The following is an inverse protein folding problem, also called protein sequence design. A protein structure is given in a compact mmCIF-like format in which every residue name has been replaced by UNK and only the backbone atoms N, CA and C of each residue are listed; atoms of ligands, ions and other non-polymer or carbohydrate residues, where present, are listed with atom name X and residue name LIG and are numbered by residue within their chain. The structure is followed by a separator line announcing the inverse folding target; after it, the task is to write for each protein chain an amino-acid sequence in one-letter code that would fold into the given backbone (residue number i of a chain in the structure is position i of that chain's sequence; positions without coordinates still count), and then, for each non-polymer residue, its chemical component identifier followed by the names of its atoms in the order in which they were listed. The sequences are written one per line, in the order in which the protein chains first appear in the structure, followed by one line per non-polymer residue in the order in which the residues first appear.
data_IF_035568713702
#
_entry.id   IF_035568713702
#
_cell.length_a   1.000
_cell.length_b   1.000
_cell.length_c   1.000
_cell.angle_alpha   90.00
_cell.angle_beta   90.00
_cell.angle_gamma   90.00
#
_symmetry.space_group_name_H-M   'P 1'
#
loop_
_entity.id
_entity.type
_entity.pdbx_description
1 polymer ?
#
# COMPACT_ATOMS: atom_id res chain seq x y z
N UNK A 1 -3.71 -8.18 -6.51
CA UNK A 1 -2.51 -8.71 -5.84
C UNK A 1 -2.14 -7.34 -4.89
N UNK A 2 -1.63 -7.58 -3.87
CA UNK A 2 -0.80 -6.60 -3.03
C UNK A 2 0.60 -7.34 -3.51
N UNK A 3 1.03 -6.08 -3.73
CA UNK A 3 2.92 -5.93 -4.07
C UNK A 3 3.38 -4.50 -3.71
N UNK A 4 2.69 -4.15 -2.55
CA UNK A 4 3.16 -2.81 -1.77
C UNK A 4 3.83 -2.51 -0.45
N UNK A 5 5.01 -3.69 -0.53
CA UNK A 5 5.79 -3.77 0.71
C UNK A 5 6.72 -2.57 0.86
N UNK A 6 7.17 -1.54 1.64
CA UNK A 6 7.73 -0.66 1.86
C UNK A 6 9.23 -1.15 1.75
N UNK A 7 10.49 -0.75 1.06
CA UNK A 7 11.74 -1.15 1.18
C UNK A 7 12.13 -1.72 2.46
N UNK A 8 11.68 -1.81 3.55
CA UNK A 8 12.40 -2.22 4.68
C UNK A 8 11.81 -4.22 4.92
N UNK A 9 10.63 -3.84 4.19
CA UNK A 9 9.64 -4.76 4.21
C UNK A 9 9.73 -5.81 3.21
N UNK A 10 10.11 -5.69 2.13
CA UNK A 10 11.01 -6.05 1.34
C UNK A 10 12.46 -6.61 0.95
N UNK A 11 13.57 -5.42 2.09
CA UNK A 11 14.84 -5.91 2.39
C UNK A 11 14.66 -7.46 3.09
N UNK A 12 13.59 -7.13 4.34
CA UNK A 12 13.17 -8.48 5.54
C UNK A 12 13.56 -9.59 4.55
N UNK A 13 12.41 -9.56 3.21
CA UNK A 13 12.08 -10.99 3.37
C UNK A 13 13.13 -11.35 2.01
N UNK A 14 13.76 -10.68 1.41
CA UNK A 14 14.91 -10.88 0.24
C UNK A 14 16.03 -11.13 1.12
N UNK A 15 15.95 -10.54 2.28
CA UNK A 15 16.89 -11.23 3.55
C UNK A 15 16.91 -12.94 3.79
N UNK A 16 15.70 -13.17 3.94
CA UNK A 16 15.15 -14.78 4.29
C UNK A 16 15.57 -15.84 3.01
N UNK A 17 16.06 -15.35 1.86
CA UNK A 17 16.59 -15.70 0.81
C UNK A 17 17.87 -15.84 0.35
N UNK A 18 18.87 -14.72 1.45
CA UNK A 18 20.24 -14.13 1.50
C UNK A 18 20.35 -13.50 0.11
N UNK A 19 19.27 -13.28 -0.57
CA UNK A 19 19.55 -11.70 -1.03
C UNK A 19 19.72 -10.32 -1.03
N UNK A 20 20.95 -9.61 -1.71
CA UNK A 20 20.83 -8.43 -0.95
C UNK A 20 19.40 -7.59 -1.43
N UNK A 21 19.02 -6.32 -1.11
CA UNK A 21 18.09 -5.32 -1.15
C UNK A 21 18.58 -4.26 -1.46
N UNK A 22 18.82 -4.29 -3.01
CA UNK A 22 18.70 -3.06 -4.01
C UNK A 22 17.43 -2.83 -4.79
N UNK A 23 17.86 -1.16 -5.11
CA UNK A 23 16.62 -1.13 -6.04
C UNK A 23 16.23 -2.12 -7.75
N UNK A 24 17.34 -2.81 -7.87
CA UNK A 24 17.50 -3.67 -8.72
C UNK A 24 16.75 -4.87 -8.37
N UNK A 25 17.65 -5.44 -7.27
CA UNK A 25 16.65 -6.71 -6.79
C UNK A 25 15.37 -6.69 -6.59
N UNK A 26 14.86 -5.51 -5.84
CA UNK A 26 13.23 -5.18 -5.48
C UNK A 26 12.61 -4.97 -6.96
N UNK A 27 13.14 -4.50 -8.21
CA UNK A 27 12.20 -4.22 -9.20
C UNK A 27 12.42 -5.41 -10.16
N UNK A 28 13.04 -6.44 -9.97
CA UNK A 28 13.92 -7.75 -10.56
C UNK A 28 12.37 -8.72 -10.37
N UNK A 29 12.29 -9.04 -8.68
CA UNK A 29 11.08 -9.76 -7.88
C UNK A 29 10.00 -9.24 -8.22
N UNK A 30 9.27 -7.99 -8.36
CA UNK A 30 8.03 -7.07 -8.69
C UNK A 30 8.03 -7.53 -10.01
N UNK A 31 8.86 -7.36 -10.93
CA UNK A 31 8.77 -7.52 -12.40
C UNK A 31 8.40 -9.27 -12.71
N UNK A 32 8.93 -9.94 -12.07
CA UNK A 32 8.95 -11.74 -12.00
C UNK A 32 6.96 -11.77 -12.17
N UNK A 33 6.19 -11.26 -10.68
CA UNK A 33 5.09 -11.14 -10.20
C UNK A 33 4.29 -10.17 -11.62
N UNK A 34 4.48 -9.63 -12.10
CA UNK A 34 3.65 -8.38 -13.35
C UNK A 34 3.81 -9.10 -14.42
N UNK A 35 5.19 -9.76 -14.94
CA UNK A 35 4.82 -10.65 -16.44
C UNK A 35 4.61 -11.92 -16.24
N UNK A 36 4.79 -12.25 -15.49
CA UNK A 36 3.79 -13.81 -15.02
C UNK A 36 2.94 -14.22 -16.18
N UNK A 37 3.71 -14.88 -16.90
CA UNK A 37 2.36 -15.82 -18.02
C UNK A 37 0.83 -15.90 -17.29
N UNK A 38 0.25 -15.86 -18.10
CA UNK A 38 -1.46 -15.99 -17.46
C UNK A 38 -1.75 -14.99 -15.97
N UNK A 39 -0.86 -14.73 -15.27
CA UNK A 39 -1.56 -13.76 -14.22
C UNK A 39 -2.78 -12.76 -14.43
N UNK A 40 -2.88 -12.54 -15.84
CA UNK A 40 -3.82 -11.40 -16.37
C UNK A 40 -5.06 -12.41 -16.08
N UNK A 41 -5.47 -13.22 -16.51
CA UNK A 41 -6.45 -14.47 -15.92
C UNK A 41 -6.90 -14.33 -14.93
N UNK A 42 -6.37 -14.25 -13.43
CA UNK A 42 -6.94 -14.24 -12.28
C UNK A 42 -6.63 -13.09 -11.28
N UNK A 43 -6.10 -11.93 -11.88
CA UNK A 43 -5.32 -10.61 -11.21
C UNK A 43 -5.75 -9.85 -12.36
N UNK A 44 -6.83 -8.76 -11.87
CA UNK A 44 -7.47 -7.41 -12.06
C UNK A 44 -6.56 -6.38 -11.75
N UNK A 45 -5.62 -6.66 -10.20
CA UNK A 45 -5.40 -4.85 -10.34
C UNK A 45 -4.15 -5.76 -9.00
N UNK A 46 -3.10 -4.79 -9.34
CA UNK A 46 -2.03 -5.12 -8.47
C UNK A 46 -1.48 -3.69 -7.82
N UNK A 47 -1.51 -3.62 -6.25
CA UNK A 47 -1.44 -2.86 -5.52
C UNK A 47 0.48 -2.63 -5.43
N UNK A 48 0.96 -1.29 -5.78
CA UNK A 48 1.91 -1.03 -6.09
C UNK A 48 2.87 0.29 -4.79
N UNK A 49 4.28 0.18 -4.27
CA UNK A 49 4.76 1.19 -3.65
C UNK A 49 5.64 1.74 -4.73
N UNK A 50 5.68 3.23 -4.15
CA UNK A 50 5.75 4.60 -4.66
C UNK A 50 7.42 4.41 -5.82
N UNK A 51 8.25 3.74 -5.16
CA UNK A 51 9.50 2.91 -5.68
C UNK A 51 9.20 2.37 -7.08
N UNK A 52 8.42 1.59 -7.01
CA UNK A 52 7.80 0.20 -8.39
C UNK A 52 7.23 1.33 -9.21
N UNK A 53 6.07 1.79 -8.54
CA UNK A 53 5.40 2.83 -9.67
C UNK A 53 6.34 3.23 -10.74
N UNK A 54 7.26 3.95 -10.51
CA UNK A 54 8.55 4.28 -11.12
C UNK A 54 8.93 3.95 -12.12
N UNK A 55 9.16 2.69 -11.49
CA UNK A 55 10.38 1.71 -12.21
C UNK A 55 9.68 0.86 -13.32
N UNK A 56 10.92 0.45 -14.39
CA UNK A 56 10.53 0.14 -16.00
C UNK A 56 10.61 -1.57 -15.29
N UNK A 57 10.08 -2.64 -16.76
CA UNK A 57 10.31 -3.79 -16.74
C UNK A 57 11.61 -3.93 -17.77
N UNK A 58 11.90 -4.98 -17.95
CA UNK A 58 13.03 -5.69 -18.63
C UNK A 58 13.13 -5.30 -20.01
N UNK A 59 11.79 -4.68 -20.91
CA UNK A 59 12.14 -4.02 -21.80
C UNK A 59 11.86 -2.45 -21.66
N UNK A 60 12.58 -2.04 -21.14
CA UNK A 60 12.16 -0.78 -20.71
C UNK A 60 11.36 0.27 -20.35
N UNK A 61 9.60 -0.52 -20.69
CA UNK A 61 8.53 -0.28 -20.50
C UNK A 61 8.23 0.53 -18.58
N UNK A 62 7.39 1.45 -18.84
CA UNK A 62 7.05 1.38 -17.21
C UNK A 62 6.17 0.10 -16.67
N UNK A 63 6.14 -0.25 -15.52
CA UNK A 63 5.58 -1.30 -14.84
C UNK A 63 3.74 -0.93 -15.39
N UNK A 64 3.30 0.20 -15.13
CA UNK A 64 1.52 0.59 -14.72
C UNK A 64 1.26 0.20 -16.55
N UNK A 65 2.30 0.83 -17.39
CA UNK A 65 1.75 0.54 -18.76
C UNK A 65 1.89 -1.33 -19.39
N UNK A 66 3.02 -1.92 -19.07
CA UNK A 66 2.93 -2.85 -18.90
C UNK A 66 1.82 -3.49 -18.38
N UNK A 67 1.36 -3.38 -17.75
CA UNK A 67 0.04 -4.07 -16.88
C UNK A 67 -0.99 -3.91 -17.05
N UNK A 68 -1.40 -2.11 -18.06
CA UNK A 68 -2.19 -1.62 -18.40
C UNK A 68 -2.52 -2.64 -19.72
N UNK A 69 -1.62 -3.11 -20.46
CA UNK A 69 -1.15 -3.93 -21.21
C UNK A 69 -2.11 -4.85 -21.56
N UNK A 70 -1.76 -5.57 -20.20
CA UNK A 70 -2.27 -6.74 -19.93
C UNK A 70 -3.71 -7.04 -18.90
N UNK A 71 -4.23 -5.70 -19.18
CA UNK A 71 -5.17 -5.84 -18.65
C UNK A 71 -5.75 -5.83 -17.15
N UNK A 72 -3.99 -5.83 -16.38
CA UNK A 72 -4.09 -5.76 -15.09
C UNK A 72 -4.26 -3.57 -14.46
N UNK A 73 -4.97 -3.52 -13.39
CA UNK A 73 -4.86 -2.01 -13.13
C UNK A 73 -3.79 -1.96 -12.04
N UNK A 74 -3.58 -1.06 -12.48
CA UNK A 74 -1.78 -0.49 -11.41
C UNK A 74 -2.99 0.19 -10.27
N UNK A 75 -2.78 -0.12 -9.04
CA UNK A 75 -3.09 0.59 -8.09
C UNK A 75 -1.61 1.04 -7.31
N UNK A 76 -1.98 1.86 -5.92
CA UNK A 76 -0.93 2.55 -5.11
C UNK A 76 -1.03 2.98 -4.10
N UNK A 77 0.04 2.26 -3.29
CA UNK A 77 0.35 2.52 -1.40
C UNK A 77 -0.18 4.17 -1.22
N UNK A 78 -0.79 4.77 -0.60
CA UNK A 78 -0.36 6.18 -0.39
C UNK A 78 -0.04 6.66 1.27
N UNK A 79 -0.46 5.58 2.31
CA UNK A 79 0.09 5.84 3.33
C UNK A 79 1.48 6.33 3.44
N UNK A 80 1.72 6.23 4.43
CA UNK A 80 3.71 6.17 4.55
C UNK A 80 4.06 5.73 5.65
N UNK A 81 3.10 5.92 7.06
CA UNK A 81 3.83 4.95 8.35
C UNK A 81 2.57 4.98 9.02
N UNK A 82 2.92 4.09 10.32
CA UNK A 82 2.15 4.01 11.24
C UNK A 82 3.18 4.95 12.27
N UNK A 83 2.57 5.10 13.38
CA UNK A 83 3.01 5.58 14.26
C UNK A 83 2.14 5.58 15.86
N UNK A 84 3.11 5.95 16.98
CA UNK A 84 2.21 6.11 18.02
C UNK A 84 0.80 7.28 18.25
N UNK A 85 -0.04 6.81 18.60
CA UNK A 85 -1.13 7.88 18.57
C UNK A 85 -1.05 8.75 19.93
N UNK A 86 -1.28 9.99 19.46
CA UNK A 86 -0.25 10.85 20.78
C UNK A 86 -1.80 10.63 22.01
N UNK A 87 -1.03 10.69 23.29
CA UNK A 87 -2.66 10.78 24.06
C UNK A 87 -3.07 8.93 24.49
N UNK A 88 -2.35 7.86 23.54
CA UNK A 88 -3.05 6.86 23.80
C UNK A 88 -1.65 6.06 24.33
N UNK A 89 -2.48 4.91 24.84
CA UNK A 89 -0.96 3.71 24.90
C UNK A 89 -1.29 2.34 24.44
N UNK A 90 -0.01 1.98 23.19
CA UNK A 90 -0.09 1.10 22.25
C UNK A 90 -1.10 1.23 21.22
N UNK A 91 -1.42 2.36 20.89
CA UNK A 91 -2.87 2.63 19.58
C UNK A 91 -1.64 3.52 18.34
N UNK A 92 -1.86 2.96 17.67
CA UNK A 92 -1.04 3.41 16.33
C UNK A 92 -2.27 4.34 15.20
N UNK A 93 -1.41 5.54 14.65
CA UNK A 93 -2.18 6.07 13.80
C UNK A 93 -1.30 5.87 12.86
N UNK A 94 -1.94 6.45 11.19
CA UNK A 94 -1.20 5.99 10.17
C UNK A 94 -1.14 7.48 9.37
N UNK A 95 0.05 8.03 8.93
CA UNK A 95 0.41 8.97 8.27
C UNK A 95 0.60 8.95 7.11
N UNK A 96 0.41 9.61 6.51
CA UNK A 96 0.55 10.58 4.98
C UNK A 96 -0.65 11.24 4.22
N UNK A 97 -0.97 12.17 4.74
CA UNK A 97 -2.02 12.98 4.39
C UNK A 97 -1.18 14.20 3.84
N UNK A 98 -0.10 14.76 4.15
CA UNK A 98 0.59 15.92 4.15
C UNK A 98 1.07 15.54 2.50
N UNK A 99 0.52 16.31 1.56
CA UNK A 99 0.93 16.51 0.30
C UNK A 99 0.30 15.65 -0.61
N UNK A 100 -1.37 14.83 0.09
CA UNK A 100 -1.34 13.74 -0.48
C UNK A 100 -2.32 13.94 -1.65
N UNK A 101 -2.76 15.33 -1.85
CA UNK A 101 -3.96 15.82 -3.09
C UNK A 101 -2.57 15.78 -4.40
N UNK A 102 -1.75 16.69 -4.04
CA UNK A 102 -0.56 16.20 -5.05
C UNK A 102 0.01 15.30 -5.47
N UNK A 103 0.19 14.13 -4.86
CA UNK A 103 0.73 13.01 -5.25
C UNK A 103 0.07 11.84 -5.70
N UNK A 104 -1.45 12.05 -5.04
CA UNK A 104 -2.82 11.23 -6.04
C UNK A 104 -3.11 11.88 -7.66
N UNK A 105 -2.55 13.50 -7.64
CA UNK A 105 -2.72 13.58 -8.84
C UNK A 105 -1.62 12.96 -9.70
N UNK A 106 -0.09 13.34 -8.98
CA UNK A 106 0.79 12.47 -10.11
C UNK A 106 0.61 11.17 -10.51
N UNK A 107 0.06 10.35 -9.36
CA UNK A 107 0.03 8.78 -9.46
C UNK A 107 -1.27 8.45 -10.60
N UNK A 108 -2.20 9.74 -10.72
CA UNK A 108 -3.17 9.14 -11.54
C UNK A 108 -2.17 9.34 -12.89
N UNK A 109 -1.53 10.38 -13.33
CA UNK A 109 -0.99 10.84 -14.73
C UNK A 109 0.20 9.61 -15.03
N UNK A 110 0.47 8.99 -14.15
CA UNK A 110 1.59 7.90 -14.17
C UNK A 110 0.86 6.31 -14.26
N UNK A 111 -0.35 6.53 -14.16
CA UNK A 111 -1.23 5.14 -14.53
C UNK A 111 -1.49 4.52 -13.64
N UNK A 112 -1.68 4.67 -12.48
CA UNK A 112 -2.57 4.51 -11.36
C UNK A 112 -4.36 4.43 -11.33
N UNK A 113 -4.94 3.46 -10.62
CA UNK A 113 -6.33 3.92 -10.95
C UNK A 113 -6.91 3.19 -9.63
N UNK A 114 -6.03 2.90 -8.89
CA UNK A 114 -7.49 3.05 -7.73
C UNK A 114 -5.85 2.99 -6.40
N UNK A 115 -6.25 3.74 -5.06
CA UNK A 115 -5.40 3.90 -4.06
C UNK A 115 -5.59 2.78 -2.93
N UNK A 116 -4.33 2.27 -2.14
CA UNK A 116 -4.83 1.50 -0.43
C UNK A 116 -4.35 2.50 0.13
N UNK A 117 -5.06 2.60 1.61
CA UNK A 117 -4.10 2.94 3.12
C UNK A 117 -5.13 1.77 3.76
N UNK A 118 -3.67 1.93 4.79
CA UNK A 118 -3.92 0.78 5.81
C UNK A 118 -3.44 1.57 7.27
N UNK A 119 -4.91 1.28 8.04
CA UNK A 119 -4.88 1.84 9.45
C UNK A 119 -4.87 0.06 10.57
N UNK A 120 -3.53 0.58 11.12
CA UNK A 120 -3.67 -0.73 12.04
C UNK A 120 -4.15 -0.76 13.32
N UNK A 121 -5.11 -1.58 13.80
CA UNK A 121 -6.18 -1.36 14.98
C UNK A 121 -5.27 -2.62 15.59
N UNK A 122 -5.07 -2.59 16.80
CA UNK A 122 -4.68 -3.82 18.08
C UNK A 122 -6.01 -3.91 18.97
N UNK A 123 -6.06 -5.24 19.21
CA UNK A 123 -6.66 -5.68 20.97
C UNK A 123 -6.59 -5.91 21.62
N UNK A 124 -6.56 -5.98 22.53
CA UNK A 124 -6.17 -5.63 24.06
C UNK A 124 -6.70 -5.25 25.21
N UNK A 125 -6.15 -5.14 26.54
CA UNK A 125 -6.86 -4.92 27.51
C UNK A 125 -7.47 -3.16 27.66
N UNK A 126 -8.32 -2.81 27.51
CA UNK A 126 -9.05 -1.42 27.19
C UNK A 126 -8.23 -0.53 25.68
N UNK A 127 -8.09 -1.55 24.92
CA UNK A 127 -8.09 -1.00 23.63
C UNK A 127 -8.56 -2.00 22.59
N UNK A 128 -8.81 -1.59 21.27
CA UNK A 128 -9.13 -0.21 20.57
C UNK A 128 -9.87 1.03 21.47
N UNK A 129 -9.39 2.05 22.25
CA UNK A 129 -10.25 2.81 22.34
C UNK A 129 -11.29 3.83 21.44
N UNK A 130 -12.30 4.68 21.92
CA UNK A 130 -12.99 5.10 20.80
C UNK A 130 -12.06 6.15 20.57
N UNK A 131 -11.30 6.85 21.25
CA UNK A 131 -9.96 7.88 20.01
C UNK A 131 -9.62 7.35 18.99
N UNK A 132 -9.15 5.96 19.28
CA UNK A 132 -8.05 5.28 18.22
C UNK A 132 -9.17 5.22 17.37
N UNK A 133 -10.53 4.66 17.16
CA UNK A 133 -11.17 4.35 16.41
C UNK A 133 -11.78 5.30 15.64
N UNK A 134 -11.97 6.41 15.97
CA UNK A 134 -12.48 7.69 15.55
C UNK A 134 -11.37 8.79 14.58
N UNK A 135 -10.31 8.50 15.47
CA UNK A 135 -9.10 9.57 14.98
C UNK A 135 -8.47 8.27 13.65
N UNK A 136 -8.42 6.99 13.68
CA UNK A 136 -8.43 6.28 12.52
C UNK A 136 -9.11 6.22 11.27
N UNK A 137 -10.47 6.26 11.57
CA UNK A 137 -11.36 6.40 10.97
C UNK A 137 -11.98 7.88 10.11
N UNK A 138 -11.92 9.25 10.47
CA UNK A 138 -11.32 10.12 10.24
C UNK A 138 -10.46 10.55 9.10
N UNK A 139 -9.42 9.83 9.34
CA UNK A 139 -8.24 9.82 8.65
C UNK A 139 -8.61 9.24 6.91
N UNK A 140 -9.22 7.96 7.94
CA UNK A 140 -9.42 7.32 6.62
C UNK A 140 -10.73 7.74 5.61
N UNK A 141 -11.64 8.48 6.14
CA UNK A 141 -12.72 9.13 5.40
C UNK A 141 -12.08 10.14 4.46
N UNK A 142 -10.89 11.20 5.42
CA UNK A 142 -9.85 11.83 4.23
C UNK A 142 -9.49 11.50 3.18
N UNK A 143 -8.52 10.34 3.55
CA UNK A 143 -8.15 9.76 2.46
C UNK A 143 -8.74 9.22 1.08
N UNK A 144 -10.08 8.52 1.68
CA UNK A 144 -10.91 8.05 0.38
C UNK A 144 -11.55 9.26 -0.19
N UNK A 145 -11.96 10.45 0.11
CA UNK A 145 -12.54 11.74 -0.47
C UNK A 145 -11.47 12.05 -1.34
N UNK A 146 -9.95 12.11 -0.75
CA UNK A 146 -8.87 12.76 -1.96
C UNK A 146 -8.58 11.69 -3.21
N UNK A 147 -8.98 10.65 -2.61
CA UNK A 147 -8.52 9.38 -3.65
C UNK A 147 -9.58 10.16 -4.39
N UNK A 148 -11.23 9.64 -4.46
CA UNK A 148 -11.86 9.98 -5.23
C UNK A 148 -12.07 11.47 -6.23
N UNK A 149 -11.73 12.29 -5.48
CA UNK A 149 -11.00 13.73 -6.36
C UNK A 149 -10.52 13.83 -7.09
N UNK A 150 -9.31 12.88 -6.94
CA UNK A 150 -8.02 12.63 -7.58
C UNK A 150 -8.97 11.33 -8.78
N UNK A 151 -9.95 11.10 -8.98
CA UNK A 151 -10.25 10.06 -9.94
C UNK A 151 -9.73 8.53 -9.67
N UNK A 152 -9.23 7.98 -8.65
CA UNK A 152 -8.84 6.73 -8.07
C UNK A 152 -9.75 6.36 -7.15
N UNK A 153 -9.96 4.75 -7.27
CA UNK A 153 -10.74 4.13 -6.29
C UNK A 153 -10.09 3.97 -4.77
N UNK A 154 -10.72 4.24 -3.50
CA UNK A 154 -9.86 4.28 -2.88
C UNK A 154 -10.17 2.29 -1.93
N UNK A 155 -9.10 1.62 -1.56
CA UNK A 155 -9.07 0.81 -0.57
C UNK A 155 -8.58 1.17 0.87
N UNK A 156 -9.76 1.41 1.56
CA UNK A 156 -9.85 1.54 2.66
C UNK A 156 -9.88 0.40 3.84
N UNK A 157 -8.53 0.21 4.41
CA UNK A 157 -8.03 -0.74 4.70
C UNK A 157 -7.49 -0.78 6.34
N UNK A 158 -8.97 -0.91 7.23
CA UNK A 158 -8.92 -0.93 8.51
C UNK A 158 -8.53 -2.24 9.13
N UNK A 159 -7.01 -2.41 9.18
CA UNK A 159 -6.58 -3.90 9.53
C UNK A 159 -6.59 -3.75 10.95
N UNK A 160 -7.52 -4.70 11.45
CA UNK A 160 -7.46 -5.77 13.16
C UNK A 160 -6.34 -6.81 12.95
N UNK A 161 -5.27 -6.17 13.72
CA UNK A 161 -4.67 -7.29 14.24
C UNK A 161 -4.60 -8.67 14.76
N UNK A 162 -4.09 -9.92 13.80
CA UNK A 162 -4.88 -11.56 14.70
C UNK A 162 -4.06 -11.82 15.48
N UNK A 163 -2.50 -11.16 15.70
CA UNK A 163 -1.82 -11.46 17.28
C UNK A 163 -2.69 -10.84 18.35
N UNK A 164 -3.48 -11.26 18.73
CA UNK A 164 -3.75 -10.29 20.39
C UNK A 164 -4.36 -11.55 21.12
N UNK A 165 -4.50 -11.43 22.04
CA UNK A 165 -4.89 -11.64 23.59
C UNK A 165 -6.14 -12.63 22.62
N UNK A 166 -6.43 -13.74 22.77
CA UNK A 166 -7.93 -13.83 22.55
C UNK A 166 -8.80 -13.14 23.74
N UNK A 167 -9.88 -12.25 23.51
CA UNK A 167 -11.06 -12.05 24.20
C UNK A 167 -11.65 -13.16 24.73
N UNK A 168 -11.72 -13.47 26.26
CA UNK A 168 -12.44 -14.17 26.94
C UNK A 168 -13.24 -14.11 26.92
#
# INVERSE_FOLDING_TARGET
LAADESTPTMGKRLQTIGAESTAESRRFYRGLLFTAEGSESAISGVILYDETIRQCGDDGRPFPEIMHGRGILPGIKVDKSTNPLAGSKGELITDGLDGLRDRLAEYYQIGARFTKWRAVITIGDDIPTSYCIEANAHLLARFAALSQEAKLVPIVEPEVLMDGDPVA
#
